data_IF_187179481040
#
_entry.id   IF_187179481040
#
_cell.length_a   1.000
_cell.length_b   1.000
_cell.length_c   1.000
_cell.angle_alpha   90.00
_cell.angle_beta   90.00
_cell.angle_gamma   90.00
#
_symmetry.space_group_name_H-M   'P 1'
#
loop_
_entity.id
_entity.type
_entity.pdbx_description
1 polymer ?
#
# COMPACT_ATOMS: atom_id res chain seq x y z
N UNK A 1 15.15 4.76 1.66
CA UNK A 1 15.51 3.85 1.66
C UNK A 1 16.84 3.38 1.36
N UNK A 2 16.88 1.49 1.65
CA UNK A 2 18.20 1.40 1.78
C UNK A 2 19.00 1.23 0.64
N UNK A 3 20.24 1.65 0.48
CA UNK A 3 20.96 1.40 -1.13
C UNK A 3 21.71 0.23 -1.08
N UNK A 4 21.63 -0.37 0.10
CA UNK A 4 22.60 -1.90 -0.34
C UNK A 4 21.06 -3.05 -0.12
N UNK A 5 20.02 -2.65 -0.02
CA UNK A 5 18.97 -3.74 0.18
C UNK A 5 18.17 -3.52 -0.96
N UNK A 6 18.72 -2.83 -2.11
CA UNK A 6 17.73 -2.44 -3.55
C UNK A 6 16.84 -1.77 -2.85
N UNK A 7 15.60 -1.54 -3.94
CA UNK A 7 14.78 -0.85 -3.70
C UNK A 7 14.46 0.45 -4.17
N UNK A 8 13.80 1.32 -4.61
CA UNK A 8 13.39 2.50 -5.24
C UNK A 8 12.13 3.09 -4.50
N UNK A 9 12.45 4.35 -4.35
CA UNK A 9 11.18 4.99 -4.14
C UNK A 9 11.10 6.23 -5.07
N UNK A 10 9.86 6.71 -5.82
CA UNK A 10 9.98 7.43 -6.35
C UNK A 10 8.59 8.78 -6.24
N UNK A 11 8.20 8.31 -5.14
CA UNK A 11 6.79 9.72 -5.05
C UNK A 11 7.42 10.92 -4.33
N UNK A 12 7.13 12.12 -5.33
CA UNK A 12 7.59 13.43 -4.98
C UNK A 12 6.41 13.66 -3.56
N UNK A 13 6.46 12.94 -2.54
CA UNK A 13 5.21 12.94 -1.68
C UNK A 13 5.18 12.39 -0.22
N UNK A 14 5.03 12.91 0.58
CA UNK A 14 5.66 12.62 2.26
C UNK A 14 4.14 12.31 2.84
N UNK A 15 3.72 11.29 3.43
CA UNK A 15 3.06 11.03 4.44
C UNK A 15 2.71 11.97 5.34
N UNK A 16 1.28 12.38 5.79
CA UNK A 16 1.31 13.10 7.01
C UNK A 16 1.82 12.48 8.37
N UNK A 17 1.92 11.37 8.31
CA UNK A 17 2.29 10.46 9.20
C UNK A 17 2.93 9.48 9.60
N UNK A 18 4.66 9.97 8.65
CA UNK A 18 5.61 9.18 8.28
C UNK A 18 5.66 7.96 8.95
N UNK A 19 5.76 8.38 10.38
CA UNK A 19 6.51 7.16 11.36
C UNK A 19 5.33 6.23 11.48
N UNK A 20 3.97 6.18 11.09
CA UNK A 20 3.22 5.08 10.45
C UNK A 20 3.32 4.39 9.50
N UNK A 21 4.39 4.77 8.57
CA UNK A 21 4.70 4.00 7.50
C UNK A 21 5.56 3.09 7.79
N UNK A 22 5.90 1.93 7.47
CA UNK A 22 7.23 1.09 7.60
C UNK A 22 7.46 0.35 6.50
N UNK A 23 8.63 0.46 5.70
CA UNK A 23 9.23 0.29 4.35
C UNK A 23 9.97 -0.72 4.18
N UNK A 24 10.32 -2.12 4.37
CA UNK A 24 11.34 -3.06 4.32
C UNK A 24 12.58 -3.22 3.47
N UNK A 25 13.21 -4.18 3.22
CA UNK A 25 14.61 -3.93 2.17
C UNK A 25 13.70 -4.26 0.78
N UNK A 26 14.77 -3.69 -0.27
CA UNK A 26 14.41 -3.85 -1.45
C UNK A 26 13.03 -3.84 -1.78
N UNK A 27 12.26 -2.38 -1.23
CA UNK A 27 10.65 -2.62 -2.25
C UNK A 27 11.11 -1.12 -2.73
N UNK A 28 10.17 -1.29 -4.14
CA UNK A 28 9.85 -0.56 -5.38
C UNK A 28 8.76 0.53 -4.74
N UNK A 29 8.82 1.20 -4.93
CA UNK A 29 7.27 2.05 -4.99
C UNK A 29 7.62 3.25 -5.92
N UNK A 30 6.89 3.10 -6.95
CA UNK A 30 6.97 3.52 -8.48
C UNK A 30 6.22 5.20 -7.97
N UNK A 31 6.00 6.09 -9.33
CA UNK A 31 5.80 6.96 -9.32
C UNK A 31 4.14 7.16 -8.82
N UNK A 32 3.76 8.39 -7.83
CA UNK A 32 2.55 8.98 -7.47
C UNK A 32 1.91 7.64 -6.67
N UNK A 33 2.74 7.21 -5.93
CA UNK A 33 2.24 6.05 -5.02
C UNK A 33 1.88 7.22 -3.83
N UNK A 34 0.81 6.54 -2.99
CA UNK A 34 0.27 7.59 -1.95
C UNK A 34 -0.27 6.27 -0.81
N UNK A 35 0.40 6.67 0.07
CA UNK A 35 0.22 6.16 1.72
C UNK A 35 -0.41 6.86 2.84
N UNK A 36 -1.92 6.71 2.86
CA UNK A 36 -2.91 7.33 3.46
C UNK A 36 -3.14 6.48 4.67
N UNK A 37 -2.59 6.89 5.61
CA UNK A 37 -2.58 6.24 7.04
C UNK A 37 -3.47 6.72 8.15
N UNK A 38 -4.42 7.79 7.60
CA UNK A 38 -5.56 7.99 7.90
C UNK A 38 -6.77 8.70 7.14
N UNK A 39 -7.89 8.61 7.75
CA UNK A 39 -8.92 9.43 7.18
C UNK A 39 -9.76 10.67 7.85
N UNK A 40 -10.40 10.98 6.93
CA UNK A 40 -11.56 11.96 7.90
C UNK A 40 -12.87 11.89 8.20
N UNK A 41 -13.46 11.01 8.09
CA UNK A 41 -14.32 10.29 7.68
C UNK A 41 -15.22 10.77 8.98
N UNK A 42 -14.46 10.83 10.67
CA UNK A 42 -14.55 11.61 11.85
C UNK A 42 -15.86 12.88 11.41
N UNK A 43 -15.18 14.02 10.51
CA UNK A 43 -15.71 14.97 10.22
C UNK A 43 -16.97 15.20 9.67
N UNK A 44 -17.74 13.56 9.17
CA UNK A 44 -18.80 13.68 8.62
C UNK A 44 -19.66 14.19 9.81
N UNK A 45 -19.99 13.55 10.75
CA UNK A 45 -20.80 13.96 11.86
C UNK A 45 -20.39 14.84 12.91
N UNK A 46 -18.80 15.22 13.11
CA UNK A 46 -18.46 15.53 13.88
C UNK A 46 -18.62 17.28 13.82
N UNK A 47 -18.91 17.39 12.20
CA UNK A 47 -19.35 19.00 11.35
C UNK A 47 -21.00 18.80 11.30
N UNK A 48 -21.55 17.98 11.61
CA UNK A 48 -23.06 17.98 11.42
C UNK A 48 -23.83 18.63 12.61
N UNK A 49 -24.73 20.02 12.50
CA UNK A 49 -25.03 20.15 13.58
C UNK A 49 -26.56 19.57 14.11
N UNK A 50 -27.23 18.33 12.77
CA UNK A 50 -28.25 17.37 13.29
C UNK A 50 -27.71 16.36 14.00
N UNK A 51 -26.24 15.78 14.26
CA UNK A 51 -25.88 14.51 15.32
C UNK A 51 -25.45 15.33 16.55
N UNK A 52 -25.90 14.62 17.87
CA UNK A 52 -26.37 14.74 18.84
C UNK A 52 -25.29 13.45 19.75
N UNK A 53 -24.84 12.32 18.61
CA UNK A 53 -24.05 11.99 19.78
C UNK A 53 -22.66 11.99 19.82
N UNK A 54 -21.66 10.87 19.91
CA UNK A 54 -20.56 10.90 20.98
C UNK A 54 -20.08 11.42 19.93
N UNK A 55 -18.69 12.02 20.01
CA UNK A 55 -17.47 12.55 18.98
C UNK A 55 -17.05 11.31 18.65
N UNK A 56 -16.95 11.11 17.28
CA UNK A 56 -16.38 10.31 16.59
C UNK A 56 -15.17 10.43 16.08
N UNK A 57 -13.93 9.48 16.65
CA UNK A 57 -12.53 9.85 16.85
C UNK A 57 -12.15 9.67 15.43
N UNK A 58 -10.84 10.49 15.08
CA UNK A 58 -10.61 10.19 14.34
C UNK A 58 -9.18 9.36 14.33
N UNK A 59 -9.49 8.73 12.73
CA UNK A 59 -9.04 7.53 12.56
C UNK A 59 -7.72 7.31 12.16
N UNK A 60 -6.83 7.06 12.66
CA UNK A 60 -5.21 6.64 12.09
C UNK A 60 -4.82 4.95 12.29
N UNK A 61 -3.71 4.32 11.42
CA UNK A 61 -3.85 3.17 11.32
C UNK A 61 -2.14 3.21 10.70
N UNK A 62 -1.37 1.77 11.26
CA UNK A 62 -0.14 1.56 10.43
C UNK A 62 -0.50 0.92 8.86
N UNK A 63 0.58 1.33 8.37
CA UNK A 63 1.24 0.96 6.70
C UNK A 63 2.16 -0.01 6.96
N UNK A 64 2.46 -1.10 6.80
CA UNK A 64 3.09 -2.14 6.91
C UNK A 64 3.74 -2.25 5.50
N UNK A 65 4.62 -2.04 4.76
CA UNK A 65 5.12 -3.08 3.68
C UNK A 65 6.83 -3.67 3.78
N UNK A 66 6.54 -5.36 3.74
CA UNK A 66 7.71 -5.98 3.77
C UNK A 66 8.59 -5.91 2.61
N UNK A 67 9.82 -6.66 2.95
CA UNK A 67 10.19 -7.31 2.36
C UNK A 67 10.42 -7.12 0.85
N UNK A 68 10.84 -7.25 -0.51
CA UNK A 68 11.04 -7.33 -1.57
C UNK A 68 9.72 -7.15 -2.03
N UNK A 69 8.81 -6.44 -2.06
CA UNK A 69 7.72 -5.62 -2.96
C UNK A 69 7.88 -4.65 -3.85
N UNK A 70 7.09 -4.74 -4.91
CA UNK A 70 7.03 -3.51 -5.50
C UNK A 70 5.28 -3.35 -5.61
N UNK A 71 5.24 -1.82 -5.66
CA UNK A 71 4.04 -1.23 -5.36
C UNK A 71 4.57 -0.15 -7.10
N UNK A 72 3.07 -0.98 -7.88
CA UNK A 72 3.07 0.02 -9.11
C UNK A 72 2.76 1.61 -9.03
N UNK A 73 2.60 2.00 -10.01
CA UNK A 73 2.36 3.69 -9.86
C UNK A 73 1.26 4.22 -9.76
N UNK A 74 0.70 4.92 -9.36
CA UNK A 74 -0.53 5.99 -8.88
C UNK A 74 -1.44 5.02 -7.89
N UNK A 75 -0.97 3.95 -7.22
CA UNK A 75 -1.31 3.03 -6.36
C UNK A 75 -1.73 3.82 -4.63
N UNK A 76 -2.61 3.02 -3.85
CA UNK A 76 -3.36 3.78 -3.13
C UNK A 76 -3.29 2.72 -2.03
N UNK A 77 -2.08 2.67 -0.90
CA UNK A 77 -1.97 2.07 0.54
C UNK A 77 -2.94 2.28 1.56
N UNK A 78 -3.81 1.86 1.93
CA UNK A 78 -4.61 2.35 2.89
C UNK A 78 -4.42 1.99 4.42
N UNK A 79 -4.40 2.88 5.66
CA UNK A 79 -4.23 2.33 6.78
C UNK A 79 -4.92 1.05 7.14
N UNK A 80 -4.09 0.30 8.34
CA UNK A 80 -3.99 -0.63 8.91
C UNK A 80 -3.90 -2.29 7.58
N UNK A 81 -2.97 -1.66 6.88
CA UNK A 81 -2.99 -2.40 5.72
C UNK A 81 -0.93 -3.30 5.96
N UNK A 82 -1.23 -4.66 5.83
CA UNK A 82 0.10 -5.06 5.66
C UNK A 82 0.28 -5.73 4.47
N UNK A 83 1.58 -5.18 3.38
CA UNK A 83 1.82 -5.85 2.36
C UNK A 83 3.08 -6.83 2.58
N UNK A 84 2.37 -8.05 2.47
CA UNK A 84 3.32 -9.01 2.98
C UNK A 84 4.36 -9.46 1.57
N UNK A 85 5.36 -9.87 2.11
CA UNK A 85 7.07 -10.23 1.28
C UNK A 85 6.37 -10.41 0.36
N UNK A 86 7.71 -10.43 -0.71
CA UNK A 86 7.35 -10.83 -2.25
C UNK A 86 6.43 -10.91 -2.94
N UNK A 87 5.72 -9.68 -2.87
CA UNK A 87 4.46 -9.34 -3.51
C UNK A 87 4.37 -8.30 -4.45
N UNK A 88 3.44 -8.16 -5.48
CA UNK A 88 3.49 -6.69 -6.12
C UNK A 88 1.75 -6.15 -5.70
N UNK A 89 2.08 -4.87 -5.96
CA UNK A 89 0.80 -4.23 -6.11
C UNK A 89 0.80 -4.00 -7.79
N UNK A 90 -0.14 -4.24 -8.18
CA UNK A 90 -0.28 -3.42 -9.73
C UNK A 90 -0.46 -2.35 -9.84
N UNK A 91 -0.62 -1.53 -10.87
CA UNK A 91 -0.44 0.26 -11.25
C UNK A 91 -2.01 0.82 -10.81
N UNK A 92 -1.84 1.53 -10.05
CA UNK A 92 -3.62 2.42 -10.35
C UNK A 92 -4.39 1.39 -9.22
N UNK A 93 -4.13 0.81 -8.21
CA UNK A 93 -4.79 -0.13 -7.29
C UNK A 93 -5.13 0.20 -5.77
N UNK A 94 -6.03 0.44 -5.25
CA UNK A 94 -6.67 0.56 -4.11
C UNK A 94 -6.29 -0.56 -3.19
N UNK A 95 -5.82 -0.26 -2.14
CA UNK A 95 -5.23 -1.78 -1.52
C UNK A 95 -6.30 -1.76 -0.12
N UNK A 96 -7.20 -1.95 0.05
CA UNK A 96 -7.57 -1.69 1.45
C UNK A 96 -8.06 -2.97 3.12
N UNK A 97 -6.58 -4.04 2.52
CA UNK A 97 -7.11 -5.07 2.90
C UNK A 97 -5.37 -5.46 3.08
N UNK A 98 -5.01 -6.19 4.17
CA UNK A 98 -3.68 -6.76 4.06
C UNK A 98 -3.45 -7.70 2.67
N UNK A 99 -2.10 -7.87 2.39
CA UNK A 99 -1.57 -8.51 1.03
C UNK A 99 -0.90 -10.03 1.43
N UNK A 100 -1.19 -11.23 1.02
CA UNK A 100 -0.55 -12.22 1.84
C UNK A 100 0.96 -12.65 0.70
N UNK A 101 1.75 -13.13 1.42
CA UNK A 101 2.98 -12.97 0.62
C UNK A 101 3.15 -13.93 -0.40
N UNK A 102 3.73 -13.25 -1.62
CA UNK A 102 3.89 -14.17 -2.98
C UNK A 102 2.62 -13.86 -3.55
N UNK A 103 1.86 -12.44 -3.17
CA UNK A 103 0.65 -12.84 -3.75
C UNK A 103 0.88 -11.57 -4.91
N UNK A 104 0.11 -11.22 -5.94
CA UNK A 104 -0.16 -10.04 -6.40
C UNK A 104 -1.62 -9.56 -6.56
N UNK A 105 -1.64 -8.23 -6.67
CA UNK A 105 -3.42 -7.77 -6.15
C UNK A 105 -2.97 -6.43 -7.13
N UNK A 106 -4.26 -6.83 -7.68
CA UNK A 106 -4.91 -5.16 -8.71
C UNK A 106 -6.47 -4.65 -8.40
N UNK A 107 -6.62 -3.52 -8.53
CA UNK A 107 -7.70 -3.12 -9.20
C UNK A 107 -8.18 -2.16 -8.07
N UNK A 108 -9.14 -2.01 -8.02
CA UNK A 108 -10.14 -0.94 -6.67
C UNK A 108 -11.16 -1.38 -6.16
N UNK A 109 -11.65 -1.79 -5.24
CA UNK A 109 -10.77 -2.13 -4.05
C UNK A 109 -9.88 -3.34 -4.68
N UNK A 110 -8.34 -3.51 -4.28
CA UNK A 110 -7.44 -4.69 -4.97
C UNK A 110 -7.90 -6.33 -4.47
N UNK A 111 -7.45 -6.64 -5.71
CA UNK A 111 -8.52 -8.29 -5.51
C UNK A 111 -6.76 -8.96 -5.68
N UNK A 112 -6.49 -10.24 -5.33
CA UNK A 112 -5.66 -11.26 -5.75
C UNK A 112 -6.12 -11.48 -6.93
N UNK A 113 -4.84 -11.06 -8.09
CA UNK A 113 -4.95 -11.53 -9.33
C UNK A 113 -3.59 -12.27 -9.79
N UNK A 114 -3.09 -12.96 -9.64
CA UNK A 114 -2.15 -13.81 -9.44
C UNK A 114 -1.62 -13.90 -8.11
N UNK A 115 -0.06 -14.69 -8.86
CA UNK A 115 0.79 -15.24 -7.98
C UNK A 115 2.30 -14.96 -8.31
N UNK A 116 3.61 -14.37 -7.67
CA UNK A 116 4.48 -14.17 -8.06
C UNK A 116 5.56 -14.95 -8.05
N UNK A 117 5.24 -16.09 -7.55
CA UNK A 117 5.73 -17.21 -8.17
C UNK A 117 5.87 -17.68 -9.98
N UNK A 118 4.55 -17.24 -10.20
CA UNK A 118 4.16 -18.19 -11.55
C UNK A 118 4.15 -16.81 -12.37
N UNK A 119 4.62 -15.86 -12.06
CA UNK A 119 4.30 -14.76 -12.93
C UNK A 119 6.67 -14.73 -13.13
N UNK A 120 7.24 -14.98 -11.95
CA UNK A 120 8.70 -15.46 -12.32
C UNK A 120 8.95 -16.93 -13.43
N UNK A 121 8.20 -17.66 -13.20
CA UNK A 121 7.94 -18.50 -14.39
C UNK A 121 7.89 -18.36 -15.48
N UNK A 122 6.85 -17.13 -15.44
CA UNK A 122 6.83 -17.30 -17.20
C UNK A 122 7.47 -16.19 -17.36
N UNK A 123 8.27 -14.99 -16.82
CA UNK A 123 9.01 -14.28 -16.92
C UNK A 123 10.49 -14.87 -17.84
N UNK A 124 10.98 -16.22 -16.65
CA UNK A 124 12.20 -16.70 -17.08
C UNK A 124 11.64 -17.83 -18.73
N UNK A 125 10.37 -17.79 -18.87
CA UNK A 125 10.16 -18.75 -19.75
C UNK A 125 10.91 -17.55 -21.35
N UNK A 126 10.40 -16.41 -21.04
CA UNK A 126 10.72 -14.89 -22.07
C UNK A 126 11.95 -15.30 -22.67
N UNK A 127 13.08 -15.71 -21.92
CA UNK A 127 14.35 -15.21 -21.63
C UNK A 127 15.07 -16.94 -22.73
N UNK A 128 13.92 -17.35 -23.31
CA UNK A 128 14.06 -18.67 -24.41
C UNK A 128 13.81 -18.38 -25.53
#
# INVERSE_FOLDING_TARGET
>A
MNKDGGGYWHPNWIPSYPELVSIGNNVTVAADVRFYEHDEINRLWNGDSSYSGELVPYKKGRIVIEDNVVIGARSIILYDVTVGHHSIVAAGSVVTKDVMPYTIVGGNPARVIGSTRELLKRRLKDLL
#
